data_IF_898939329991
#
_entry.id   IF_898939329991
#
_cell.length_a   1.000
_cell.length_b   1.000
_cell.length_c   1.000
_cell.angle_alpha   90.00
_cell.angle_beta   90.00
_cell.angle_gamma   90.00
#
_symmetry.space_group_name_H-M   'P 1'
#
loop_
_entity.id
_entity.type
_entity.pdbx_description
1 polymer ?
#
# COMPACT_ATOMS: atom_id res chain seq x y z
N UNK A 1 12.46 -3.71 11.13
CA UNK A 1 12.25 -3.11 11.80
C UNK A 1 10.54 -2.61 12.32
N UNK A 2 10.49 -2.17 13.82
CA UNK A 2 8.76 -1.94 13.61
C UNK A 2 8.52 -0.54 13.21
N UNK A 3 8.32 -0.17 11.71
CA UNK A 3 8.08 1.06 11.56
C UNK A 3 6.63 1.54 11.44
N UNK A 4 6.35 2.62 11.42
CA UNK A 4 5.26 3.26 10.85
C UNK A 4 4.23 2.88 9.97
N UNK A 5 5.00 1.78 8.98
CA UNK A 5 4.57 1.49 7.48
C UNK A 5 5.04 0.18 7.26
N UNK A 6 4.56 -1.04 6.64
CA UNK A 6 4.85 -2.49 6.44
C UNK A 6 4.44 -2.77 5.39
N UNK A 7 5.67 -3.31 4.32
CA UNK A 7 5.43 -4.17 3.26
C UNK A 7 5.14 -5.10 3.34
N UNK A 8 4.34 -6.26 3.46
CA UNK A 8 3.90 -7.86 2.85
C UNK A 8 3.07 -8.30 1.96
N UNK A 9 3.12 -9.70 1.57
CA UNK A 9 2.73 -10.68 0.73
C UNK A 9 1.24 -10.34 1.77
N UNK A 10 -0.02 -10.73 1.15
CA UNK A 10 -1.29 -10.75 1.93
C UNK A 10 -1.50 -12.17 2.34
N UNK A 11 -1.74 -12.38 3.58
CA UNK A 11 -1.80 -14.38 4.01
C UNK A 11 -2.49 -14.66 3.94
N UNK A 12 -4.02 -13.75 3.35
CA UNK A 12 -5.34 -14.25 3.47
C UNK A 12 -6.47 -13.00 2.70
N UNK A 13 -7.36 -13.68 2.63
CA UNK A 13 -8.23 -12.84 2.04
C UNK A 13 -9.15 -11.92 3.15
N UNK A 14 -8.64 -11.12 4.13
CA UNK A 14 -9.48 -10.87 5.48
C UNK A 14 -9.30 -9.21 5.42
N UNK A 15 -8.24 -8.81 4.82
CA UNK A 15 -7.90 -7.74 5.34
C UNK A 15 -8.62 -6.74 3.63
N UNK A 16 -9.39 -5.64 4.15
CA UNK A 16 -10.30 -4.62 3.30
C UNK A 16 -9.22 -3.45 2.79
N UNK A 17 -9.17 -2.90 1.71
CA UNK A 17 -8.41 -2.14 1.37
C UNK A 17 -8.69 -0.46 2.14
N UNK A 18 -7.68 -0.11 2.78
CA UNK A 18 -8.29 1.96 3.03
C UNK A 18 -7.58 2.67 2.69
N UNK A 19 -7.51 2.42 0.75
CA UNK A 19 -7.40 3.30 -0.12
C UNK A 19 -8.40 3.84 -0.44
N UNK A 20 -8.36 5.07 -1.27
CA UNK A 20 -9.21 6.01 -2.11
C UNK A 20 -10.38 4.91 -2.61
N UNK A 21 -11.43 5.42 -2.62
CA UNK A 21 -12.51 5.13 -3.89
C UNK A 21 -12.18 5.13 -5.08
N UNK A 22 -12.37 4.36 -6.21
CA UNK A 22 -13.57 3.62 -6.09
C UNK A 22 -12.93 1.94 -4.96
N UNK A 23 -11.52 2.23 -4.94
CA UNK A 23 -11.12 0.59 -3.69
C UNK A 23 -10.92 0.43 -2.50
N UNK A 24 -11.48 1.40 -1.91
CA UNK A 24 -11.90 1.39 -0.70
C UNK A 24 -12.89 0.33 -0.31
N UNK A 25 -12.55 -0.58 0.82
CA UNK A 25 -12.92 -1.36 0.96
C UNK A 25 -13.43 -2.87 0.32
N UNK A 26 -12.55 -2.98 -1.04
CA UNK A 26 -12.41 -4.29 -1.53
C UNK A 26 -11.14 -5.05 -1.16
N UNK A 27 -11.08 -6.16 -1.08
CA UNK A 27 -10.16 -7.05 -0.46
C UNK A 27 -9.14 -7.40 -1.01
N UNK A 28 -8.18 -7.25 0.05
CA UNK A 28 -6.71 -7.76 -0.62
C UNK A 28 -6.93 -9.44 -0.80
N UNK A 29 -6.46 -9.58 -1.89
CA UNK A 29 -6.03 -11.08 -2.27
C UNK A 29 -4.65 -11.57 -1.61
N UNK A 30 -5.23 -13.21 -1.16
CA UNK A 30 -3.45 -13.49 -0.55
C UNK A 30 -2.53 -13.52 -1.95
N UNK A 31 -1.48 -13.44 -1.16
CA UNK A 31 -0.15 -13.16 -2.11
C UNK A 31 0.03 -11.85 -3.04
N UNK A 32 -1.20 -10.91 -2.86
CA UNK A 32 -1.44 -9.76 -3.33
C UNK A 32 0.11 -8.83 -2.33
N UNK A 33 0.44 -8.00 -2.79
CA UNK A 33 1.85 -7.05 -2.28
C UNK A 33 0.63 -5.91 -1.68
N UNK A 34 0.92 -5.59 -0.61
CA UNK A 34 0.01 -4.78 0.79
C UNK A 34 0.96 -3.44 1.25
N UNK A 35 0.31 -2.28 1.45
CA UNK A 35 0.85 -1.70 2.55
C UNK A 35 0.40 -1.51 3.33
N UNK A 36 0.95 -1.43 4.42
CA UNK A 36 0.09 -1.40 6.24
C UNK A 36 0.65 -0.23 6.95
N UNK A 37 -0.70 0.95 7.77
CA UNK A 37 0.14 2.27 7.97
C UNK A 37 -0.57 1.49 9.50
N UNK A 38 0.58 1.73 10.31
CA UNK A 38 0.27 1.46 11.79
C UNK A 38 -1.35 2.36 12.83
N UNK A 39 -1.63 1.62 12.72
CA UNK A 39 -2.99 2.53 13.89
C UNK A 39 -3.00 1.86 14.77
N UNK A 40 -3.46 2.72 16.06
CA UNK A 40 -4.06 2.49 17.47
C UNK A 40 -5.15 2.51 17.59
N UNK A 41 -6.10 1.68 18.23
CA UNK A 41 -7.45 1.49 18.56
C UNK A 41 -7.32 0.89 19.46
N UNK A 42 -7.65 1.71 20.66
CA UNK A 42 -7.64 1.78 22.12
C UNK A 42 -6.69 0.67 22.79
N UNK A 43 -5.48 0.87 22.30
CA UNK A 43 -4.24 0.83 23.07
C UNK A 43 -3.75 -0.70 22.22
N UNK A 44 -4.56 -0.96 21.33
CA UNK A 44 -4.53 -2.42 20.34
C UNK A 44 -3.50 -1.65 18.88
N UNK A 45 -2.02 -1.91 18.83
CA UNK A 45 -1.60 -1.62 17.62
C UNK A 45 -2.22 -2.66 16.33
N UNK A 46 -2.60 -2.36 15.46
CA UNK A 46 -2.93 -2.80 14.20
C UNK A 46 -2.16 -2.30 12.87
N UNK A 47 -2.46 -2.59 12.02
CA UNK A 47 -2.34 -2.30 10.35
C UNK A 47 -3.42 -1.79 9.72
N UNK A 48 -3.62 -0.62 8.91
CA UNK A 48 -4.75 -0.37 8.09
C UNK A 48 -4.19 -0.28 6.78
N UNK A 49 -4.76 -1.35 6.33
CA UNK A 49 -3.71 -2.21 4.85
C UNK A 49 -4.79 -1.51 3.72
N UNK A 50 -3.46 -1.38 2.34
CA UNK A 50 -4.16 -0.96 1.11
C UNK A 50 -3.35 -1.91 0.24
N UNK A 51 -4.16 -1.76 -1.01
CA UNK A 51 -3.44 -2.29 -2.00
C UNK A 51 -2.12 -1.88 -2.48
N UNK A 52 -1.05 -2.37 -2.84
CA UNK A 52 0.22 -1.46 -3.53
C UNK A 52 -0.47 -0.31 -4.44
N UNK A 53 -1.41 -0.78 -5.37
CA UNK A 53 -1.68 0.09 -6.39
C UNK A 53 -2.43 1.44 -5.89
N UNK A 54 -2.92 1.35 -4.74
CA UNK A 54 -3.55 2.37 -3.73
C UNK A 54 -2.75 3.12 -2.73
N UNK A 55 -1.36 2.92 -2.91
CA UNK A 55 -0.66 4.02 -1.99
C UNK A 55 -0.79 5.44 -2.60
N UNK A 56 -1.39 6.51 -1.97
CA UNK A 56 -1.09 7.65 -2.31
C UNK A 56 -0.02 8.80 -2.52
N UNK A 57 0.17 9.75 -3.06
CA UNK A 57 1.82 10.70 -3.16
C UNK A 57 1.78 10.79 -1.71
N UNK A 58 0.72 11.21 -1.21
CA UNK A 58 0.87 11.68 0.69
C UNK A 58 1.34 10.42 1.15
N UNK A 59 0.94 9.62 0.77
CA UNK A 59 1.98 7.98 1.87
C UNK A 59 3.36 8.40 1.30
N UNK A 60 3.58 8.64 0.56
CA UNK A 60 5.16 8.35 0.03
C UNK A 60 5.56 9.68 0.52
N UNK A 61 5.03 10.86 0.79
CA UNK A 61 5.44 12.03 1.43
C UNK A 61 5.79 11.76 3.25
N UNK A 62 4.62 10.49 3.46
CA UNK A 62 4.90 10.70 5.24
C UNK A 62 5.95 9.76 5.30
N UNK A 63 6.18 9.11 4.10
CA UNK A 63 7.46 8.01 4.53
C UNK A 63 8.83 8.84 4.13
N UNK A 64 8.43 9.26 3.12
CA UNK A 64 9.59 9.73 2.94
C UNK A 64 10.13 10.66 4.49
N UNK A 65 9.77 11.29 5.25
CA UNK A 65 9.75 12.45 6.29
C UNK A 65 9.78 10.95 7.37
N UNK A 66 10.02 9.99 7.21
CA UNK A 66 10.07 8.87 8.03
C UNK A 66 11.70 7.92 7.73
N UNK A 67 11.48 7.83 6.82
CA UNK A 67 12.82 7.54 5.83
C UNK A 67 13.50 8.18 4.71
N UNK A 68 15.01 7.66 4.77
CA UNK A 68 15.36 8.11 3.49
C UNK A 68 15.34 7.13 1.93
N UNK A 69 15.32 5.64 2.55
CA UNK A 69 15.30 4.72 1.52
C UNK A 69 14.16 3.86 1.22
N UNK A 70 13.75 3.27 0.57
CA UNK A 70 12.76 2.54 0.67
C UNK A 70 12.61 0.79 1.36
N UNK A 71 14.05 0.90 1.62
CA UNK A 71 15.11 -0.68 2.15
C UNK A 71 14.98 -0.44 3.23
N UNK A 72 14.69 1.01 3.94
CA UNK A 72 13.86 0.96 5.55
C UNK A 72 12.70 0.32 5.61
N UNK A 73 11.89 0.22 4.92
CA UNK A 73 10.29 0.28 5.32
C UNK A 73 10.59 -1.55 6.26
N UNK A 74 9.87 -1.56 7.09
CA UNK A 74 9.63 -2.87 7.44
C UNK A 74 8.69 -3.95 6.59
N UNK A 75 9.58 -4.68 6.39
CA UNK A 75 9.38 -6.22 5.20
C UNK A 75 9.87 -5.95 4.01
N UNK A 76 10.57 -4.70 3.82
CA UNK A 76 11.24 -4.75 2.68
C UNK A 76 11.69 -6.14 1.84
N UNK A 77 12.87 -6.50 2.82
CA UNK A 77 13.89 -7.63 2.79
C UNK A 77 12.82 -8.56 2.47
N UNK A 78 11.62 -9.04 2.97
CA UNK A 78 11.57 -10.10 2.31
C UNK A 78 10.31 -9.97 1.54
N UNK A 79 10.59 -8.97 0.37
CA UNK A 79 10.15 -9.36 -1.27
C UNK A 79 10.45 -9.74 -1.83
N UNK A 80 9.67 -10.21 -2.93
CA UNK A 80 10.94 -10.39 -4.26
C UNK A 80 12.02 -9.17 -5.14
N UNK A 81 12.13 -9.59 -5.47
CA UNK A 81 13.98 -8.89 -6.21
C UNK A 81 12.82 -7.73 -7.34
N UNK A 82 11.74 -8.23 -7.88
CA UNK A 82 10.78 -7.81 -8.58
C UNK A 82 10.58 -6.41 -7.63
N UNK A 83 9.87 -7.41 -7.02
CA UNK A 83 8.80 -6.22 -6.00
C UNK A 83 9.35 -5.01 -5.21
N UNK A 84 10.96 -5.50 -5.12
CA UNK A 84 11.92 -4.43 -4.24
C UNK A 84 12.04 -3.03 -5.36
N UNK A 85 12.54 -3.83 -6.67
CA UNK A 85 12.62 -2.65 -7.40
C UNK A 85 11.33 -2.41 -7.87
N UNK A 86 10.03 -2.52 -7.70
CA UNK A 86 9.12 -1.75 -8.07
C UNK A 86 8.81 -0.87 -6.87
N UNK A 87 8.80 -1.12 -5.63
CA UNK A 87 8.63 -0.03 -4.41
C UNK A 87 9.90 1.09 -4.82
N UNK A 88 11.15 0.34 -4.99
CA UNK A 88 11.67 1.40 -5.13
C UNK A 88 11.74 2.62 -5.99
N UNK A 89 11.29 2.18 -7.22
CA UNK A 89 10.78 2.96 -8.26
C UNK A 89 9.72 3.59 -8.01
N UNK A 90 8.97 3.02 -7.56
CA UNK A 90 7.53 3.79 -7.08
C UNK A 90 8.32 4.90 -5.81
N UNK A 91 9.10 4.90 -5.02
CA UNK A 91 9.59 5.81 -4.41
C UNK A 91 10.47 7.07 -4.78
N UNK A 92 10.76 6.43 -5.53
CA UNK A 92 11.75 7.65 -6.15
C UNK A 92 10.88 8.72 -6.77
N UNK A 93 9.72 8.24 -7.66
CA UNK A 93 8.80 8.91 -8.34
C UNK A 93 7.92 9.27 -7.37
N UNK A 94 7.67 9.03 -6.15
CA UNK A 94 6.59 9.65 -5.37
C UNK A 94 5.05 8.87 -5.56
N UNK A 95 4.97 8.27 -5.97
CA UNK A 95 3.57 7.39 -6.65
C UNK A 95 3.89 6.13 -7.44
N UNK A 96 2.72 5.05 -7.31
CA UNK A 96 3.01 3.99 -7.68
C UNK A 96 2.90 4.16 -9.33
N UNK A 97 3.32 3.14 -10.24
CA UNK A 97 3.46 3.03 -11.43
C UNK A 97 1.64 2.76 -12.16
N UNK A 98 0.95 2.91 -12.85
CA UNK A 98 0.05 2.59 -13.43
C UNK A 98 -0.30 1.49 -13.33
N UNK A 99 0.44 0.44 -13.73
CA UNK A 99 0.58 -1.39 -14.20
C UNK A 99 -0.45 -1.30 -12.84
N UNK A 100 0.55 -1.20 -11.68
CA UNK A 100 0.46 -1.69 -10.45
C UNK A 100 -1.15 -1.03 -9.50
N UNK A 101 -1.55 -0.05 -10.75
CA UNK A 101 -3.22 0.27 -9.90
C UNK A 101 -4.18 -0.56 -10.13
N UNK A 102 -4.63 -1.57 -9.16
CA UNK A 102 -5.52 -2.68 -9.50
C UNK A 102 -6.76 -1.73 -9.94
N UNK A 103 -7.72 -3.09 -10.71
CA UNK A 103 -8.85 -2.56 -11.33
C UNK A 103 -9.90 -2.03 -10.30
N UNK A 104 -9.74 -2.70 -9.28
CA UNK A 104 -10.58 -2.42 -7.83
C UNK A 104 -10.51 -0.57 -7.94
N UNK A 105 -9.40 -0.35 -8.18
CA UNK A 105 -8.88 1.87 -7.76
C UNK A 105 -9.30 2.40 -9.03
N UNK A 106 -9.55 1.46 -10.44
CA UNK A 106 -10.07 2.69 -11.90
C UNK A 106 -11.22 2.71 -11.58
N UNK A 107 -11.53 4.30 -11.73
CA UNK A 107 -12.76 4.30 -12.13
C UNK A 107 -13.29 3.98 -13.41
N UNK A 108 -14.28 3.48 -13.42
CA UNK A 108 -15.09 3.26 -14.44
C UNK A 108 -15.66 4.33 -15.36
N UNK A 109 -15.20 4.21 -16.67
CA UNK A 109 -15.55 5.34 -17.57
C UNK A 109 -17.21 5.50 -17.42
N UNK A 110 -17.47 5.93 -16.81
CA UNK A 110 -19.18 6.31 -16.61
C UNK A 110 -19.83 6.90 -15.31
N UNK A 111 -19.33 6.84 -14.49
CA UNK A 111 -19.79 7.54 -13.44
C UNK A 111 -19.72 9.02 -12.81
N UNK A 112 -20.26 9.61 -13.66
CA UNK A 112 -20.64 11.12 -13.23
C UNK A 112 -21.68 11.17 -11.91
N UNK A 113 -20.88 11.49 -10.93
CA UNK A 113 -21.12 12.28 -9.88
C UNK A 113 -22.91 12.80 -9.75
N UNK A 114 -23.87 12.10 -9.49
CA UNK A 114 -25.03 12.79 -9.11
C UNK A 114 -24.93 13.14 -7.72
#
# INVERSE_FOLDING_TARGET
KKSGYRLEYSANNRAKCKGPKPCAGTTLTKGSLRVGTIVDFRGHTSYAWRHWGCVTPLIFTNMKQQFNEASELDGFDDLKEEDQERVTKAWEAGHVADEDIPETARKAEGDEEE
#
